data_IF_174272727989
#
_entry.id   IF_174272727989
#
_cell.length_a   1.000
_cell.length_b   1.000
_cell.length_c   1.000
_cell.angle_alpha   90.00
_cell.angle_beta   90.00
_cell.angle_gamma   90.00
#
_symmetry.space_group_name_H-M   'P 1'
#
loop_
_entity.id
_entity.type
_entity.pdbx_description
1 polymer ?
#
# COMPACT_ATOMS: atom_id res chain seq x y z
N UNK A 1 8.34 -8.27 21.85
CA UNK A 1 7.26 -7.95 21.83
C UNK A 1 6.92 -7.18 21.04
N UNK A 2 5.53 -8.08 20.24
CA UNK A 2 5.37 -7.19 18.80
C UNK A 2 4.43 -6.00 19.32
N UNK A 3 4.89 -4.46 18.56
CA UNK A 3 3.79 -3.70 18.96
C UNK A 3 2.74 -4.38 18.06
N UNK A 4 1.70 -4.18 18.81
CA UNK A 4 -0.01 -4.00 18.26
C UNK A 4 -0.18 -2.66 17.13
N UNK A 5 0.22 -2.62 16.21
CA UNK A 5 -0.08 -1.73 15.33
C UNK A 5 -1.87 -1.80 15.21
N UNK A 6 -2.58 -0.49 15.43
CA UNK A 6 -3.90 -0.48 14.86
C UNK A 6 -3.90 -0.61 13.13
N UNK A 7 -4.45 -1.12 12.74
CA UNK A 7 -4.34 -1.58 11.42
C UNK A 7 -5.39 -0.16 10.31
N UNK A 8 -4.62 -0.22 9.32
CA UNK A 8 -4.94 0.95 8.41
C UNK A 8 -6.50 1.09 8.64
N UNK A 9 -6.93 0.07 8.12
CA UNK A 9 -8.49 -0.08 7.64
C UNK A 9 -9.43 0.47 8.97
N UNK A 10 -8.86 0.15 10.36
CA UNK A 10 -9.83 0.65 11.34
C UNK A 10 -9.32 2.13 11.27
N UNK A 11 -8.18 3.08 11.11
CA UNK A 11 -7.59 4.48 11.23
C UNK A 11 -8.83 5.06 10.53
N UNK A 12 -9.11 6.36 10.99
CA UNK A 12 -9.98 7.31 10.11
C UNK A 12 -8.77 7.57 9.01
N UNK A 13 -9.21 8.48 7.97
CA UNK A 13 -8.26 8.89 7.02
C UNK A 13 -8.08 10.57 7.61
N UNK A 14 -6.61 10.71 7.38
CA UNK A 14 -6.00 11.90 8.04
C UNK A 14 -6.71 13.30 6.83
N UNK A 15 -7.31 13.85 8.04
CA UNK A 15 -7.59 15.63 7.73
C UNK A 15 -6.83 16.31 7.05
N UNK A 16 -6.84 16.85 6.13
CA UNK A 16 -5.94 18.33 5.84
C UNK A 16 -4.20 17.27 5.12
N UNK A 17 -4.99 16.28 4.70
CA UNK A 17 -3.35 15.59 3.76
C UNK A 17 -4.20 15.31 2.22
N UNK A 18 -2.96 15.58 1.51
CA UNK A 18 -3.55 15.11 0.12
C UNK A 18 -3.03 13.92 -0.17
N UNK A 19 -4.14 13.17 -0.97
CA UNK A 19 -3.63 11.67 -1.57
C UNK A 19 -2.40 12.06 -2.49
N UNK A 20 -1.47 11.51 -2.56
CA UNK A 20 -0.34 11.34 -3.55
C UNK A 20 -0.75 9.92 -4.31
N UNK A 21 -0.84 9.98 -5.54
CA UNK A 21 -0.83 8.61 -6.13
C UNK A 21 0.86 7.65 -6.35
N UNK A 22 0.84 6.71 -6.20
CA UNK A 22 1.40 6.01 -6.94
C UNK A 22 2.43 6.62 -7.85
N UNK A 23 3.52 6.24 -8.34
CA UNK A 23 4.25 6.24 -9.46
C UNK A 23 4.01 5.23 -10.48
N UNK A 24 4.66 5.19 -11.55
CA UNK A 24 3.80 4.19 -12.50
C UNK A 24 5.67 2.48 -11.76
N UNK A 25 6.40 3.08 -11.78
CA UNK A 25 7.17 2.03 -11.02
C UNK A 25 6.63 1.09 -9.73
N UNK A 26 5.88 2.12 -8.87
CA UNK A 26 5.64 1.58 -7.77
C UNK A 26 4.20 0.84 -8.15
N UNK A 27 3.39 1.35 -9.05
CA UNK A 27 2.12 0.15 -9.59
C UNK A 27 2.75 -0.91 -10.37
N UNK A 28 3.80 -0.93 -11.03
CA UNK A 28 4.37 -2.22 -11.65
C UNK A 28 4.90 -2.94 -10.49
N UNK A 29 5.71 -2.79 -9.72
CA UNK A 29 6.31 -3.55 -8.51
C UNK A 29 4.94 -3.96 -7.46
N UNK A 30 3.78 -3.01 -7.19
CA UNK A 30 2.63 -3.52 -6.62
C UNK A 30 1.90 -5.02 -7.26
N UNK A 31 2.05 -4.76 -8.47
CA UNK A 31 1.28 -5.61 -9.36
C UNK A 31 2.09 -6.80 -9.06
N UNK A 32 3.17 -6.71 -9.62
CA UNK A 32 4.19 -8.09 -9.72
C UNK A 32 4.27 -8.73 -8.10
N UNK A 33 4.03 -7.91 -7.09
CA UNK A 33 3.85 -8.23 -6.07
C UNK A 33 2.75 -8.64 -5.51
N UNK A 34 1.03 -8.90 -5.58
CA UNK A 34 0.50 -9.16 -5.98
C UNK A 34 0.07 -10.84 -6.84
N UNK A 35 0.62 -10.39 -8.26
CA UNK A 35 0.62 -11.94 -8.69
C UNK A 35 1.66 -12.88 -8.04
N UNK A 36 2.84 -12.63 -7.60
CA UNK A 36 3.42 -13.69 -6.82
C UNK A 36 3.19 -14.64 -5.82
N UNK A 37 2.14 -13.69 -5.33
CA UNK A 37 1.42 -13.77 -3.76
C UNK A 37 0.19 -14.89 -4.33
N UNK A 38 0.00 -14.53 -5.30
CA UNK A 38 -2.00 -15.24 -5.76
C UNK A 38 -2.86 -14.06 -5.59
N UNK A 39 -2.27 -12.97 -5.16
CA UNK A 39 -3.51 -11.99 -4.41
C UNK A 39 -4.08 -11.06 -5.51
N UNK A 40 -5.29 -11.03 -5.65
CA UNK A 40 -6.04 -9.67 -7.03
C UNK A 40 -5.27 -8.32 -7.00
N UNK A 41 -4.89 -8.05 -8.17
CA UNK A 41 -5.25 -6.73 -8.35
C UNK A 41 -5.80 -5.72 -8.57
N UNK A 42 -6.51 -4.42 -8.49
CA UNK A 42 -5.47 -3.65 -7.47
C UNK A 42 -5.61 -4.41 -5.94
N UNK A 43 -4.85 -4.09 -4.64
CA UNK A 43 -5.39 -3.86 -3.45
C UNK A 43 -4.48 -3.66 -2.29
N UNK A 44 -5.35 -3.07 -1.25
CA UNK A 44 -4.57 -2.28 -0.45
C UNK A 44 -2.88 -3.16 0.11
N UNK A 45 -2.96 -3.90 0.23
CA UNK A 45 -1.08 -4.22 1.07
C UNK A 45 -0.10 -4.25 0.24
N UNK A 46 -0.17 -4.65 -1.18
CA UNK A 46 0.73 -4.44 -2.25
C UNK A 46 0.44 -2.89 -2.57
N UNK A 47 -0.33 -1.98 -2.59
CA UNK A 47 0.10 -0.52 -2.80
C UNK A 47 0.17 0.32 -1.44
N UNK A 48 0.36 -0.12 -0.58
CA UNK A 48 0.44 0.21 0.89
C UNK A 48 2.27 -0.06 0.81
N UNK A 49 2.68 -1.28 0.54
CA UNK A 49 4.28 -1.89 0.47
C UNK A 49 4.88 -0.85 -0.44
N UNK A 50 3.97 -0.87 -2.08
CA UNK A 50 4.97 -0.35 -3.24
C UNK A 50 5.11 1.24 -2.97
N UNK A 51 4.09 1.85 -1.76
CA UNK A 51 3.91 3.73 -1.37
C UNK A 51 5.09 4.04 -0.59
N UNK A 52 6.26 2.51 -0.21
CA UNK A 52 7.73 2.72 0.69
C UNK A 52 8.74 2.81 -0.21
N UNK A 53 8.66 2.45 -1.29
CA UNK A 53 9.67 2.24 -2.13
C UNK A 53 9.80 3.82 -2.86
N UNK A 54 11.50 3.95 -3.20
CA UNK A 54 11.52 5.06 -3.86
C UNK A 54 10.77 5.41 -5.58
N UNK A 55 10.48 6.74 -5.31
CA UNK A 55 9.39 6.99 -6.34
C UNK A 55 10.05 7.07 -7.99
#
# INVERSE_FOLDING_TARGET
>A
MRQTRTPPWKKPNPKGQTSQPLSPAQKAAARQRAEENGRRYPNLVDNMWAAKLPR
#
